data_IF_238160397716
#
_entry.id   IF_238160397716
#
_cell.length_a   1.000
_cell.length_b   1.000
_cell.length_c   1.000
_cell.angle_alpha   90.00
_cell.angle_beta   90.00
_cell.angle_gamma   90.00
#
_symmetry.space_group_name_H-M   'P 1'
#
loop_
_entity.id
_entity.type
_entity.pdbx_description
1 polymer ?
#
# COMPACT_ATOMS: atom_id res chain seq x y z
N UNK A 1 2.11 8.12 -26.97
CA UNK A 1 1.90 6.13 -27.53
C UNK A 1 0.81 6.47 -28.30
N UNK A 2 1.69 5.92 -29.75
CA UNK A 2 1.29 5.41 -31.11
C UNK A 2 0.69 4.40 -30.82
N UNK A 3 -0.50 3.84 -31.84
CA UNK A 3 -1.24 2.19 -31.85
C UNK A 3 0.15 1.28 -32.36
N UNK A 4 0.30 0.47 -31.60
CA UNK A 4 1.14 -1.00 -31.82
C UNK A 4 2.29 -0.84 -31.24
N UNK A 5 2.66 0.48 -30.34
CA UNK A 5 3.98 0.00 -29.04
C UNK A 5 4.07 -0.85 -28.10
N UNK A 6 5.08 -1.13 -27.95
CA UNK A 6 5.20 -2.01 -26.44
C UNK A 6 4.78 -1.17 -25.40
N UNK A 7 4.07 -1.60 -24.70
CA UNK A 7 3.43 -1.46 -23.26
C UNK A 7 3.36 -2.37 -21.82
N UNK A 8 3.80 -1.25 -21.00
CA UNK A 8 4.63 -2.26 -20.03
C UNK A 8 3.21 -1.93 -18.74
N UNK A 9 3.20 -2.73 -17.48
CA UNK A 9 2.31 -2.63 -16.79
C UNK A 9 2.83 -2.92 -15.62
N UNK A 10 2.40 -1.99 -14.91
CA UNK A 10 3.30 -2.27 -13.72
C UNK A 10 2.25 -2.54 -12.16
N UNK A 11 2.10 -3.37 -11.45
CA UNK A 11 0.85 -3.23 -10.12
C UNK A 11 2.03 -3.59 -8.97
N UNK A 12 1.48 -2.24 -8.03
CA UNK A 12 1.86 -2.16 -6.85
C UNK A 12 0.79 -3.05 -5.87
N UNK A 13 0.82 -3.60 -5.02
CA UNK A 13 -0.02 -3.97 -3.74
C UNK A 13 0.10 -3.68 -2.57
N UNK A 14 0.07 -3.12 -1.80
CA UNK A 14 0.09 -2.94 -0.49
C UNK A 14 -1.14 -3.60 0.39
N UNK A 15 -0.54 -4.20 1.47
CA UNK A 15 -1.39 -5.16 2.32
C UNK A 15 -1.04 -5.13 4.00
N UNK A 16 -2.07 -5.07 4.64
CA UNK A 16 -1.66 -4.94 5.99
C UNK A 16 -1.48 -6.65 6.43
N UNK A 17 0.29 -6.62 6.91
CA UNK A 17 0.28 -8.17 7.17
C UNK A 17 0.84 -8.19 8.82
N UNK A 18 0.08 -9.20 9.47
CA UNK A 18 -0.10 -9.60 10.74
C UNK A 18 1.16 -10.34 11.18
N UNK A 19 2.39 -9.77 12.18
CA UNK A 19 2.87 -10.78 12.32
C UNK A 19 3.24 -12.13 13.22
N UNK A 20 1.52 -12.19 14.12
CA UNK A 20 0.91 -13.54 14.28
C UNK A 20 1.24 -13.36 15.89
N UNK A 21 1.28 -12.05 16.41
CA UNK A 21 2.17 -11.90 17.74
C UNK A 21 0.69 -10.97 18.41
N UNK A 22 -0.36 -11.36 19.05
CA UNK A 22 -1.12 -10.71 20.12
C UNK A 22 -0.38 -10.64 20.96
N UNK A 23 0.38 -9.63 21.88
CA UNK A 23 0.68 -9.52 23.09
C UNK A 23 -0.56 -9.58 24.18
N UNK A 24 -1.13 -10.49 24.68
CA UNK A 24 -2.36 -10.43 25.70
C UNK A 24 -1.62 -10.16 26.62
N UNK A 25 -0.92 -8.98 26.91
CA UNK A 25 -0.46 -8.77 27.97
C UNK A 25 -1.38 -8.16 28.99
N UNK A 26 -2.26 -8.40 29.42
CA UNK A 26 -3.37 -8.19 30.78
C UNK A 26 -3.97 -6.82 30.64
N UNK A 27 -4.46 -6.22 30.11
CA UNK A 27 -5.34 -4.98 30.14
C UNK A 27 -6.79 -5.27 29.99
N UNK A 28 -8.13 -5.10 30.88
CA UNK A 28 -8.86 -5.23 30.03
C UNK A 28 -9.07 -4.69 28.93
N UNK A 29 -9.13 -5.16 27.50
CA UNK A 29 -9.47 -4.41 26.51
C UNK A 29 -10.77 -4.41 26.78
N UNK A 30 -11.82 -2.84 26.73
CA UNK A 30 -13.01 -3.01 26.71
C UNK A 30 -13.00 -2.77 25.22
N UNK A 31 -13.46 -4.09 24.96
CA UNK A 31 -14.04 -4.24 23.65
C UNK A 31 -14.98 -3.27 22.88
N UNK A 32 -15.81 -2.22 23.57
CA UNK A 32 -17.05 -2.10 23.41
C UNK A 32 -16.36 -0.60 22.96
N UNK A 33 -15.43 0.02 23.27
CA UNK A 33 -15.00 1.18 22.67
C UNK A 33 -13.53 0.92 21.75
N UNK A 34 -13.14 -0.24 21.62
CA UNK A 34 -12.31 -0.41 20.38
C UNK A 34 -13.39 -0.53 19.12
N UNK A 35 -14.92 -1.09 19.30
CA UNK A 35 -15.29 -1.32 18.06
C UNK A 35 -15.71 0.69 18.01
N UNK A 36 -16.61 1.03 19.17
CA UNK A 36 -16.79 2.41 18.53
C UNK A 36 -15.74 3.50 18.11
N UNK A 37 -14.01 2.64 18.30
CA UNK A 37 -13.01 3.66 17.65
C UNK A 37 -13.10 3.23 16.47
N UNK A 38 -13.51 1.71 15.63
CA UNK A 38 -13.25 1.53 14.40
C UNK A 38 -14.71 1.81 14.15
N UNK A 39 -16.08 1.84 13.94
CA UNK A 39 -17.41 2.46 13.94
C UNK A 39 -17.10 3.95 13.52
N UNK A 40 -16.06 4.50 14.32
CA UNK A 40 -15.73 5.93 14.13
C UNK A 40 -15.18 6.35 12.83
N UNK A 41 -14.19 5.19 12.31
CA UNK A 41 -13.21 5.53 11.34
C UNK A 41 -14.80 5.48 9.99
N UNK A 42 -14.73 6.15 9.07
CA UNK A 42 -15.02 6.22 7.50
C UNK A 42 -14.91 4.87 6.84
N UNK A 43 -15.22 3.98 6.19
CA UNK A 43 -14.94 2.53 5.65
C UNK A 43 -14.32 2.44 4.79
N UNK A 44 -14.06 3.58 3.60
CA UNK A 44 -13.13 3.72 2.83
C UNK A 44 -11.75 3.97 3.42
N UNK A 45 -11.74 4.95 4.21
CA UNK A 45 -9.98 4.64 5.27
C UNK A 45 -9.50 3.31 5.59
N UNK A 46 -10.58 2.50 6.53
CA UNK A 46 -10.19 1.28 7.19
C UNK A 46 -9.80 0.21 5.54
N UNK A 47 -10.38 0.70 4.38
CA UNK A 47 -10.15 -0.40 3.07
C UNK A 47 -8.72 0.16 3.15
N UNK A 48 -8.36 1.13 2.66
CA UNK A 48 -7.24 1.96 2.55
C UNK A 48 -5.93 2.04 3.32
N UNK A 49 -6.28 0.93 4.43
CA UNK A 49 -5.35 1.07 5.64
C UNK A 49 -4.74 -0.57 5.73
N UNK A 50 -6.01 -1.82 5.10
CA UNK A 50 -5.65 -3.14 4.74
C UNK A 50 -5.33 -3.34 3.60
N UNK A 51 -5.80 -2.96 2.47
CA UNK A 51 -5.33 -2.80 0.73
C UNK A 51 -5.30 -1.77 -0.15
N UNK A 52 -4.22 -1.87 -0.79
CA UNK A 52 -4.49 -0.73 -1.96
C UNK A 52 -3.62 -1.53 -2.93
N UNK A 53 -4.21 -0.97 -4.05
CA UNK A 53 -4.00 -1.37 -5.77
C UNK A 53 -3.27 -0.71 -6.65
N UNK A 54 -2.36 -0.67 -7.23
CA UNK A 54 -2.31 0.84 -8.42
C UNK A 54 -1.85 -0.28 -9.58
N UNK A 55 -2.48 0.52 -10.74
CA UNK A 55 -2.19 -0.22 -11.91
C UNK A 55 -1.77 1.11 -12.74
N UNK A 56 -0.54 0.86 -13.09
CA UNK A 56 0.08 1.96 -14.17
C UNK A 56 0.29 1.20 -15.36
N UNK A 57 0.24 1.86 -16.98
CA UNK A 57 0.25 1.58 -18.00
C UNK A 57 1.74 2.53 -18.26
N UNK A 58 2.56 1.92 -18.40
CA UNK A 58 3.71 2.76 -18.71
C UNK A 58 4.70 2.78 -20.15
N UNK A 59 5.24 3.91 -20.97
CA UNK A 59 5.61 3.72 -22.23
C UNK A 59 7.47 3.17 -21.66
N UNK A 60 7.96 2.66 -23.02
CA UNK A 60 9.21 2.29 -22.46
C UNK A 60 10.19 3.27 -21.99
N UNK A 61 9.93 4.41 -22.01
CA UNK A 61 11.25 5.49 -20.93
C UNK A 61 10.70 5.74 -19.61
N UNK A 62 9.21 5.57 -19.26
CA UNK A 62 8.54 5.82 -17.88
C UNK A 62 9.24 4.26 -17.52
N UNK A 63 9.03 3.46 -18.06
CA UNK A 63 10.05 1.81 -17.34
C UNK A 63 10.88 2.07 -16.78
N UNK A 64 11.75 2.42 -17.71
CA UNK A 64 12.93 2.29 -17.42
C UNK A 64 13.27 3.32 -15.81
N UNK A 65 12.62 4.70 -15.98
CA UNK A 65 12.56 5.56 -15.29
C UNK A 65 12.21 5.15 -13.77
N UNK A 66 11.28 4.10 -14.06
CA UNK A 66 10.38 3.20 -12.77
C UNK A 66 11.18 2.25 -12.15
N UNK A 67 12.09 1.70 -13.01
CA UNK A 67 12.63 0.37 -12.41
C UNK A 67 13.91 0.98 -11.62
N UNK A 68 14.91 2.04 -12.35
CA UNK A 68 15.87 3.09 -12.00
C UNK A 68 15.75 3.27 -10.13
N UNK A 69 14.07 3.76 -10.07
CA UNK A 69 14.10 3.87 -8.56
C UNK A 69 12.43 4.16 -8.24
N UNK A 70 12.10 2.92 -8.18
CA UNK A 70 10.43 2.52 -7.87
C UNK A 70 9.79 3.47 -6.89
N UNK A 71 10.48 3.75 -5.90
CA UNK A 71 9.94 4.89 -4.74
C UNK A 71 10.49 5.79 -4.89
N UNK A 72 11.04 6.80 -5.76
CA UNK A 72 11.89 7.96 -5.82
C UNK A 72 12.43 8.62 -4.56
N UNK A 73 13.15 7.43 -4.32
CA UNK A 73 13.75 7.97 -2.78
C UNK A 73 15.23 8.50 -3.19
N UNK A 74 15.75 9.55 -2.41
CA UNK A 74 17.05 9.98 -2.08
C UNK A 74 17.60 9.27 -2.07
N UNK A 75 18.68 8.91 -3.40
CA UNK A 75 19.67 8.12 -3.49
C UNK A 75 20.74 9.12 -2.28
N UNK A 76 20.96 8.48 -1.51
CA UNK A 76 21.95 8.96 -0.40
C UNK A 76 23.34 8.73 -0.77
N UNK A 77 23.92 10.35 -0.52
CA UNK A 77 25.61 9.73 -0.39
C UNK A 77 25.72 9.29 0.77
N UNK A 78 25.81 7.97 1.10
CA UNK A 78 26.38 7.19 2.02
C UNK A 78 28.28 7.39 2.60
#
# INVERSE_FOLDING_TARGET
MNPGELLYRVSIRVRADFDGIIKINAKEINLKEEFEKIQSVPEDLLEEEVYREFDFTLCPRCKEIYCANPLHLPLGRT
#
